data_IF_655502963560
#
_entry.id   IF_655502963560
#
_cell.length_a   1.000
_cell.length_b   1.000
_cell.length_c   1.000
_cell.angle_alpha   90.00
_cell.angle_beta   90.00
_cell.angle_gamma   90.00
#
_symmetry.space_group_name_H-M   'P 1'
#
loop_
_entity.id
_entity.type
_entity.pdbx_description
1 polymer ?
#
# COMPACT_ATOMS: atom_id res chain seq x y z
N UNK A 1 19.39 2.37 -23.34
CA UNK A 1 19.38 3.26 -22.53
C UNK A 1 18.30 4.17 -22.41
N UNK A 2 17.90 4.52 -24.04
CA UNK A 2 16.15 4.65 -23.54
C UNK A 2 15.01 4.42 -23.41
N UNK A 3 15.01 2.73 -23.24
CA UNK A 3 13.92 1.82 -22.91
C UNK A 3 13.59 2.79 -21.03
N UNK A 4 14.65 2.15 -20.44
CA UNK A 4 14.66 2.07 -18.85
C UNK A 4 14.16 3.39 -18.68
N UNK A 5 14.65 4.87 -19.21
CA UNK A 5 13.84 5.99 -18.93
C UNK A 5 12.97 6.07 -19.15
N UNK A 6 12.09 5.35 -20.36
CA UNK A 6 10.78 5.54 -20.59
C UNK A 6 9.90 4.77 -20.04
N UNK A 7 10.26 3.77 -19.51
CA UNK A 7 9.30 2.69 -18.13
C UNK A 7 9.80 3.39 -17.10
N UNK A 8 10.43 4.75 -16.58
CA UNK A 8 10.36 4.90 -15.30
C UNK A 8 9.26 6.24 -15.41
N UNK A 9 8.88 6.77 -16.57
CA UNK A 9 8.66 8.28 -17.06
C UNK A 9 6.71 7.48 -16.71
N UNK A 10 6.70 6.63 -17.50
CA UNK A 10 4.98 5.52 -17.73
C UNK A 10 4.84 5.78 -15.95
N UNK A 11 5.68 5.30 -15.42
CA UNK A 11 5.68 4.71 -14.04
C UNK A 11 4.99 5.57 -12.90
N UNK A 12 6.08 6.79 -13.10
CA UNK A 12 5.87 8.23 -12.65
C UNK A 12 4.79 8.89 -13.13
N UNK A 13 4.36 8.74 -14.20
CA UNK A 13 3.03 9.87 -14.20
C UNK A 13 2.15 8.89 -14.25
N UNK A 14 1.83 7.37 -14.26
CA UNK A 14 0.79 6.64 -13.09
C UNK A 14 0.64 7.06 -12.03
N UNK A 15 1.92 6.63 -11.31
CA UNK A 15 1.50 6.93 -9.56
C UNK A 15 1.11 8.76 -9.34
N UNK A 16 1.38 9.46 -10.38
CA UNK A 16 1.50 11.48 -10.66
C UNK A 16 -0.03 11.22 -10.53
N UNK A 17 -0.73 10.53 -10.86
CA UNK A 17 -2.22 10.32 -12.04
C UNK A 17 -3.29 10.14 -10.87
N UNK A 18 -2.75 8.66 -10.15
CA UNK A 18 -3.40 8.44 -9.01
C UNK A 18 -3.52 9.37 -7.35
N UNK A 19 -2.07 9.82 -7.58
CA UNK A 19 -1.77 10.71 -6.23
C UNK A 19 -2.58 12.00 -6.46
N UNK A 20 -2.61 13.02 -7.71
CA UNK A 20 -3.41 13.85 -7.83
C UNK A 20 -5.01 13.48 -7.31
N UNK A 21 -5.34 12.21 -7.50
CA UNK A 21 -6.96 11.92 -7.65
C UNK A 21 -7.38 11.80 -6.33
N UNK A 22 -6.30 11.04 -5.19
CA UNK A 22 -6.52 11.20 -4.31
C UNK A 22 -6.38 12.32 -3.76
N UNK A 23 -5.88 13.14 -3.86
CA UNK A 23 -5.74 14.47 -3.11
C UNK A 23 -7.03 14.93 -3.80
N UNK A 24 -7.94 14.70 -4.61
CA UNK A 24 -8.81 15.30 -4.70
C UNK A 24 -10.73 14.71 -4.30
N UNK A 25 -10.17 13.61 -3.38
CA UNK A 25 -10.97 12.26 -2.76
C UNK A 25 -11.32 11.53 -3.68
N UNK A 26 -11.10 11.72 -4.85
CA UNK A 26 -11.47 10.53 -5.90
C UNK A 26 -10.58 9.34 -5.61
N UNK A 27 -10.81 8.61 -4.27
CA UNK A 27 -9.86 7.16 -4.20
C UNK A 27 -10.04 6.08 -4.85
N UNK A 28 -11.60 6.41 -5.50
CA UNK A 28 -12.25 4.80 -6.07
C UNK A 28 -11.46 5.08 -7.46
N UNK A 29 -11.32 6.00 -8.34
CA UNK A 29 -10.78 6.42 -9.32
C UNK A 29 -9.37 6.26 -9.79
N UNK A 30 -8.77 6.32 -8.62
CA UNK A 30 -7.18 6.47 -8.11
C UNK A 30 -6.87 4.87 -8.16
N UNK A 31 -7.78 4.36 -7.34
CA UNK A 31 -7.92 3.00 -7.49
C UNK A 31 -7.77 1.76 -8.70
N UNK A 32 -9.00 3.01 -9.51
CA UNK A 32 -9.27 1.97 -10.55
C UNK A 32 -7.68 2.00 -11.81
N UNK A 33 -6.83 3.03 -11.82
CA UNK A 33 -6.03 3.21 -12.06
C UNK A 33 -4.76 2.05 -11.69
N UNK A 34 -4.89 1.56 -10.17
CA UNK A 34 -4.01 0.05 -10.41
C UNK A 34 -4.74 -1.03 -10.99
N UNK A 35 -5.63 -1.22 -11.54
CA UNK A 35 -6.12 -2.73 -11.56
C UNK A 35 -5.15 -2.78 -12.66
N UNK A 36 -3.95 -2.79 -13.23
CA UNK A 36 -2.75 -3.00 -14.20
C UNK A 36 -1.58 -3.40 -13.20
N UNK A 37 -1.44 -2.78 -11.86
CA UNK A 37 -0.10 -3.23 -11.35
C UNK A 37 -0.71 -4.16 -10.43
N UNK A 38 -1.21 -4.95 -10.07
CA UNK A 38 -1.52 -6.44 -9.55
C UNK A 38 -2.87 -6.52 -10.35
N UNK A 39 -3.22 -6.43 -11.87
CA UNK A 39 -3.97 -7.09 -12.70
C UNK A 39 -3.85 -8.40 -12.55
N UNK A 40 -5.23 -9.29 -12.42
CA UNK A 40 -4.91 -10.75 -12.28
C UNK A 40 -4.36 -11.66 -11.63
N UNK A 41 -3.87 -11.89 -10.56
CA UNK A 41 -2.45 -12.04 -10.13
C UNK A 41 -2.98 -13.94 -10.55
N UNK A 42 -1.53 -14.28 -11.41
CA UNK A 42 -1.34 -15.76 -10.98
C UNK A 42 -1.19 -16.49 -9.90
N UNK A 43 -1.30 -15.68 -8.74
CA UNK A 43 -1.64 -16.43 -7.37
C UNK A 43 -3.21 -16.00 -6.80
N UNK A 44 -4.20 -16.73 -6.67
CA UNK A 44 -5.30 -15.78 -5.64
C UNK A 44 -5.13 -15.44 -4.79
N UNK A 45 -5.71 -14.25 -4.48
CA UNK A 45 -6.16 -13.05 -3.83
C UNK A 45 -6.36 -14.15 -1.95
N UNK A 46 -6.83 -14.87 -2.18
CA UNK A 46 -7.57 -15.78 -1.57
C UNK A 46 -6.77 -16.84 -1.09
N UNK A 47 -6.82 -18.10 0.27
CA UNK A 47 -6.05 -19.07 0.94
C UNK A 47 -6.83 -20.17 0.15
N UNK A 48 -6.22 -21.90 0.48
CA UNK A 48 -7.42 -22.57 0.61
C UNK A 48 -8.83 -22.73 0.47
N UNK A 49 -9.01 -21.65 1.66
CA UNK A 49 -10.34 -21.33 2.63
C UNK A 49 -11.08 -20.57 2.09
N UNK A 50 -10.52 -19.79 1.31
CA UNK A 50 -11.34 -18.63 0.24
C UNK A 50 -11.22 -17.47 0.97
N UNK A 51 -10.28 -16.86 2.31
CA UNK A 51 -10.20 -16.27 2.74
C UNK A 51 -8.75 -15.40 2.29
N UNK A 52 -9.44 -13.49 1.83
CA UNK A 52 -8.68 -12.75 1.17
C UNK A 52 -6.87 -12.54 2.24
N UNK A 53 -5.91 -12.58 1.57
CA UNK A 53 -4.87 -12.89 1.85
C UNK A 53 -3.66 -11.52 1.57
N UNK A 54 -4.26 -11.47 0.65
CA UNK A 54 -3.61 -10.40 -0.51
C UNK A 54 -4.62 -9.27 -0.94
N UNK A 55 -4.76 -7.75 -0.78
CA UNK A 55 -5.13 -7.08 -0.86
C UNK A 55 -5.83 -6.03 0.07
N UNK A 56 -6.38 -4.41 -0.24
CA UNK A 56 -6.36 -3.20 0.22
C UNK A 56 -7.51 -4.10 1.22
N UNK A 57 -8.37 -4.77 1.18
CA UNK A 57 -9.64 -5.32 2.33
C UNK A 57 -9.03 -6.05 3.49
N UNK A 58 -7.49 -6.15 3.70
CA UNK A 58 -6.78 -6.38 4.97
C UNK A 58 -6.43 -5.66 6.16
N UNK A 59 -6.72 -4.75 5.76
CA UNK A 59 -6.01 -3.03 6.35
C UNK A 59 -7.97 -3.38 7.53
N UNK A 60 -8.07 -4.34 8.66
CA UNK A 60 -8.96 -4.12 9.50
C UNK A 60 -9.24 -2.89 10.10
N UNK A 61 -10.16 -2.31 10.66
CA UNK A 61 -10.43 -1.56 11.09
C UNK A 61 -9.70 -1.22 12.37
N UNK A 62 -9.52 -2.37 12.90
CA UNK A 62 -8.11 -2.49 14.50
C UNK A 62 -6.67 -2.37 13.77
N UNK A 63 -6.74 -2.84 12.35
CA UNK A 63 -4.83 -2.95 11.66
C UNK A 63 -4.36 -1.39 11.04
N UNK A 64 -5.72 -0.09 11.27
CA UNK A 64 -5.19 1.15 10.22
C UNK A 64 -5.60 2.16 11.68
N UNK A 65 -5.32 1.39 13.11
CA UNK A 65 -5.19 2.44 13.97
C UNK A 65 -4.41 3.17 14.13
N UNK A 66 -4.69 4.48 13.68
CA UNK A 66 -3.83 5.88 13.57
C UNK A 66 -2.94 6.07 12.56
N UNK A 67 -3.21 5.43 11.75
CA UNK A 67 -2.63 5.68 10.11
C UNK A 67 -4.42 6.79 9.55
N UNK A 68 -3.66 8.16 9.25
CA UNK A 68 -4.83 8.50 8.19
C UNK A 68 -5.64 7.98 7.87
N UNK A 69 -7.47 8.37 7.24
CA UNK A 69 -7.89 7.45 6.57
C UNK A 69 -7.31 7.94 5.16
N UNK A 70 -7.29 9.08 4.87
CA UNK A 70 -6.90 9.44 3.57
C UNK A 70 -5.85 8.44 2.83
N UNK A 71 -4.68 8.43 4.06
CA UNK A 71 -3.27 7.34 3.76
C UNK A 71 -3.89 5.96 3.12
N UNK A 72 -4.86 5.59 4.01
CA UNK A 72 -5.40 4.29 3.62
C UNK A 72 -6.14 4.33 2.41
N UNK A 73 -7.05 4.73 2.03
CA UNK A 73 -7.98 5.25 0.94
C UNK A 73 -7.28 5.25 0.20
N UNK A 74 -5.61 6.47 -0.54
CA UNK A 74 -5.03 6.37 -1.09
C UNK A 74 -3.86 4.86 -1.34
N UNK A 75 -4.20 4.44 -0.76
CA UNK A 75 -2.82 3.26 -1.18
C UNK A 75 -3.57 2.02 -1.80
N UNK A 76 -2.27 2.04 -2.58
CA UNK A 76 -2.34 1.65 -3.93
C UNK A 76 -1.65 0.10 -4.33
N UNK A 77 -1.12 -0.43 -3.26
CA UNK A 77 -0.59 -1.79 -2.91
C UNK A 77 -1.70 -2.65 -3.20
N UNK A 78 -1.87 -3.99 -3.46
CA UNK A 78 -2.30 -5.06 -3.27
C UNK A 78 -1.94 -6.33 -2.21
N UNK A 79 -1.08 -5.63 -0.93
CA UNK A 79 -0.71 -6.25 0.45
C UNK A 79 -1.21 -5.27 1.11
N UNK A 80 -0.97 -6.37 2.47
CA UNK A 80 -0.92 -5.97 4.00
C UNK A 80 0.31 -6.22 4.53
N UNK A 81 1.44 -5.56 4.27
CA UNK A 81 2.57 -6.23 5.13
C UNK A 81 2.28 -6.25 6.64
N UNK A 82 2.07 -5.06 7.20
CA UNK A 82 1.92 -4.82 8.41
C UNK A 82 0.94 -6.39 9.06
N UNK A 83 0.22 -6.55 8.37
CA UNK A 83 -0.63 -8.07 9.11
C UNK A 83 -0.18 -8.78 9.16
N UNK A 84 0.69 -9.24 8.55
CA UNK A 84 2.10 -10.68 8.98
C UNK A 84 3.00 -10.09 9.36
N UNK A 85 3.96 -9.01 9.44
CA UNK A 85 5.16 -8.83 10.20
C UNK A 85 5.00 -8.82 11.81
N UNK A 86 5.29 -9.37 12.85
CA UNK A 86 5.48 -9.29 13.97
C UNK A 86 6.84 -7.87 14.35
N UNK A 87 5.98 -7.05 14.60
CA UNK A 87 6.79 -5.65 14.47
C UNK A 87 6.90 -5.16 16.15
N UNK A 88 7.99 -5.25 16.57
CA UNK A 88 8.32 -5.26 18.00
C UNK A 88 8.50 -3.45 18.29
N UNK A 89 8.86 -2.62 19.75
CA UNK A 89 9.27 -2.02 19.89
C UNK A 89 10.83 -2.10 19.77
N UNK A 90 11.51 -1.04 19.09
CA UNK A 90 13.02 -0.87 18.97
C UNK A 90 13.46 -1.02 17.41
N UNK A 91 12.62 -2.04 16.97
CA UNK A 91 12.87 -2.35 15.26
C UNK A 91 13.13 -1.13 14.53
N UNK A 92 13.69 -1.18 13.42
CA UNK A 92 13.96 -0.57 12.10
C UNK A 92 13.25 -1.10 11.31
N UNK A 93 12.34 -0.30 10.45
CA UNK A 93 11.42 -0.94 9.56
C UNK A 93 11.69 0.23 8.44
N UNK A 94 11.66 -0.48 6.73
CA UNK A 94 12.00 -0.07 5.80
C UNK A 94 10.73 -0.36 4.84
N UNK A 95 9.57 0.89 4.32
CA UNK A 95 9.05 0.65 3.42
C UNK A 95 8.98 1.04 1.76
N UNK A 96 9.36 -0.25 1.16
CA UNK A 96 9.77 0.18 0.00
C UNK A 96 8.61 0.35 -1.41
N UNK A 97 8.76 1.55 -1.59
CA UNK A 97 6.90 2.15 -2.38
C UNK A 97 5.74 2.44 -1.72
N UNK A 98 6.18 3.15 -0.69
CA UNK A 98 5.15 3.71 0.84
C UNK A 98 4.08 4.20 0.16
N UNK A 99 3.91 5.02 -0.97
CA UNK A 99 2.95 5.61 -1.61
C UNK A 99 2.58 7.02 -0.80
N UNK A 100 1.26 6.65 0.33
CA UNK A 100 0.68 7.73 0.73
C UNK A 100 0.64 7.27 1.98
N UNK A 101 1.86 6.29 2.22
CA UNK A 101 2.60 6.26 4.00
C UNK A 101 1.58 5.52 4.94
N UNK A 102 0.36 4.62 4.45
CA UNK A 102 -0.56 3.53 5.32
C UNK A 102 0.58 2.93 6.09
N UNK A 103 1.45 1.64 5.69
CA UNK A 103 2.08 0.80 6.07
C UNK A 103 3.41 1.35 6.82
N UNK A 104 3.57 2.44 6.54
CA UNK A 104 4.81 3.24 7.63
C UNK A 104 4.20 3.47 8.66
N UNK A 105 3.54 4.35 8.72
CA UNK A 105 2.43 5.14 9.72
C UNK A 105 2.06 3.84 10.82
N UNK A 106 1.72 2.97 10.15
CA UNK A 106 1.21 1.83 10.98
C UNK A 106 2.50 1.15 11.44
N UNK A 107 3.64 0.75 11.10
CA UNK A 107 4.49 0.31 11.24
C UNK A 107 5.53 1.49 12.57
N UNK A 108 5.11 2.28 11.99
CA UNK A 108 5.87 3.29 13.14
C UNK A 108 4.93 3.24 14.44
N UNK A 109 3.75 3.26 14.60
CA UNK A 109 3.53 2.89 15.81
C UNK A 109 3.72 1.43 16.65
N UNK A 110 3.98 0.47 15.66
CA UNK A 110 3.93 -0.82 16.22
C UNK A 110 5.50 -1.30 17.01
N UNK A 111 6.60 -0.53 16.47
CA UNK A 111 7.86 -0.08 16.87
C UNK A 111 8.39 0.70 17.69
N UNK A 112 6.84 1.81 18.03
CA UNK A 112 7.27 2.32 19.23
C UNK A 112 7.42 1.72 20.10
N UNK A 113 7.88 1.97 21.80
CA UNK A 113 9.16 2.90 21.40
C UNK A 113 10.57 2.85 20.75
N UNK A 114 10.60 3.68 20.22
CA UNK A 114 12.53 3.63 19.82
C UNK A 114 12.69 2.79 18.86
N UNK A 115 11.75 2.28 18.03
CA UNK A 115 11.93 2.36 16.63
C UNK A 115 11.82 3.44 15.95
N UNK A 116 12.41 2.77 14.34
CA UNK A 116 12.17 3.87 13.32
C UNK A 116 12.06 3.65 11.79
#
# INVERSE_FOLDING_TARGET
MTESTDIREAVRHRYAAAAIRSAADEHDRARGLEASCCDAPPVSATDERGQVVFGADLYTADATEGAPEGAVAASLGCGVPTAVADLHPGETVLDLGSGAGADVLISARRVAPGGR
#
